data_IF_244115638325
#
_entry.id   IF_244115638325
#
_cell.length_a   1.000
_cell.length_b   1.000
_cell.length_c   1.000
_cell.angle_alpha   90.00
_cell.angle_beta   90.00
_cell.angle_gamma   90.00
#
_symmetry.space_group_name_H-M   'P 1'
#
loop_
_entity.id
_entity.type
_entity.pdbx_description
1 polymer ?
#
# COMPACT_ATOMS: atom_id res chain seq x y z
N UNK A 1 -4.55 -7.20 23.79
CA UNK A 1 -5.15 -8.52 23.44
C UNK A 1 -4.98 -8.57 21.91
N UNK A 2 -4.01 -9.08 20.93
CA UNK A 2 -4.35 -8.54 19.81
C UNK A 2 -5.25 -9.36 18.86
N UNK A 3 -5.70 -10.23 19.69
CA UNK A 3 -7.23 -10.94 18.76
C UNK A 3 -8.40 -9.92 19.06
N UNK A 4 -8.01 -9.42 20.45
CA UNK A 4 -9.48 -8.36 20.22
C UNK A 4 -9.40 -6.80 19.57
N UNK A 5 -8.02 -6.98 19.67
CA UNK A 5 -7.39 -5.64 18.57
C UNK A 5 -8.00 -6.03 16.99
N UNK A 6 -7.85 -7.21 16.35
CA UNK A 6 -8.25 -7.64 15.50
C UNK A 6 -9.61 -7.47 15.08
N UNK A 7 -10.40 -8.34 16.05
CA UNK A 7 -11.61 -8.14 16.15
C UNK A 7 -12.76 -6.80 16.06
N UNK A 8 -12.17 -6.30 16.73
CA UNK A 8 -12.49 -4.73 16.63
C UNK A 8 -12.21 -3.83 15.56
N UNK A 9 -11.38 -4.43 14.79
CA UNK A 9 -11.09 -3.39 13.72
C UNK A 9 -11.69 -3.85 12.59
N UNK A 10 -12.45 -5.16 12.34
CA UNK A 10 -13.74 -5.40 11.81
C UNK A 10 -14.52 -4.97 12.22
N UNK A 11 -15.25 -3.96 13.24
CA UNK A 11 -16.11 -3.28 13.05
C UNK A 11 -15.53 -2.19 12.72
N UNK A 12 -14.54 -1.48 12.79
CA UNK A 12 -14.39 -0.11 12.22
C UNK A 12 -15.01 0.19 11.02
N UNK A 13 -14.81 -0.68 10.05
CA UNK A 13 -15.71 -0.06 8.38
C UNK A 13 -17.28 -0.15 8.73
N UNK A 14 -17.56 -0.88 9.23
CA UNK A 14 -19.37 -0.20 9.61
C UNK A 14 -19.37 0.42 10.63
N UNK A 15 -18.80 1.08 11.34
CA UNK A 15 -18.76 2.01 12.31
C UNK A 15 -18.96 3.61 11.53
N UNK A 16 -17.88 3.13 10.54
CA UNK A 16 -18.02 4.14 9.49
C UNK A 16 -18.85 4.54 8.39
N UNK A 17 -19.27 3.39 8.03
CA UNK A 17 -20.03 3.20 7.10
C UNK A 17 -21.58 3.47 7.56
N UNK A 18 -22.02 3.00 8.57
CA UNK A 18 -23.61 3.26 8.82
C UNK A 18 -24.07 4.90 8.93
N UNK A 19 -22.75 5.48 9.93
CA UNK A 19 -23.23 6.80 10.19
C UNK A 19 -23.24 7.82 8.96
N UNK A 20 -22.41 7.62 8.04
CA UNK A 20 -22.34 8.47 7.26
C UNK A 20 -23.71 7.99 6.25
N UNK A 21 -23.89 6.86 6.26
CA UNK A 21 -25.44 6.54 4.90
C UNK A 21 -26.34 7.69 5.79
N UNK A 22 -26.27 7.43 7.06
CA UNK A 22 -27.44 8.00 7.77
C UNK A 22 -27.55 9.64 7.51
N UNK A 23 -26.41 10.14 7.85
CA UNK A 23 -26.53 11.35 7.02
C UNK A 23 -26.08 11.93 5.37
N UNK A 24 -26.51 10.68 4.95
CA UNK A 24 -26.63 10.93 3.41
C UNK A 24 -25.68 11.12 2.44
N UNK A 25 -24.09 11.00 3.22
CA UNK A 25 -22.76 10.62 2.59
C UNK A 25 -22.42 9.79 2.67
N UNK A 26 -21.28 9.68 1.21
CA UNK A 26 -20.68 8.00 0.99
C UNK A 26 -20.35 7.32 1.80
N UNK A 27 -20.77 6.25 2.51
CA UNK A 27 -20.15 5.36 3.25
C UNK A 27 -19.05 4.67 2.81
N UNK A 28 -18.83 4.29 1.55
CA UNK A 28 -17.87 3.67 1.13
C UNK A 28 -16.43 4.77 0.98
N UNK A 29 -16.74 6.31 0.93
CA UNK A 29 -15.47 7.22 0.97
C UNK A 29 -15.58 7.44 2.45
N UNK A 30 -16.58 7.21 3.61
CA UNK A 30 -15.95 6.84 4.96
C UNK A 30 -15.18 6.20 5.63
N UNK A 31 -15.45 4.83 5.12
CA UNK A 31 -15.14 3.92 5.04
C UNK A 31 -13.65 3.63 5.00
N UNK A 32 -13.22 4.06 3.64
CA UNK A 32 -12.08 4.39 2.95
C UNK A 32 -11.44 5.58 3.95
N UNK A 33 -12.06 6.60 4.32
CA UNK A 33 -10.95 7.90 5.07
C UNK A 33 -10.75 7.52 6.52
N UNK A 34 -11.70 6.50 7.19
CA UNK A 34 -11.54 5.76 8.86
C UNK A 34 -10.24 4.81 8.42
N UNK A 35 -10.13 4.10 7.26
CA UNK A 35 -9.14 2.40 7.17
C UNK A 35 -8.05 3.65 7.00
N UNK A 36 -7.71 4.82 5.96
CA UNK A 36 -6.40 5.09 5.95
C UNK A 36 -6.10 6.02 7.54
N UNK A 37 -6.56 6.66 7.92
CA UNK A 37 -6.63 7.28 9.68
C UNK A 37 -5.89 6.17 10.06
N UNK A 38 -6.84 5.40 10.02
CA UNK A 38 -6.28 4.05 11.42
C UNK A 38 -4.77 3.31 10.93
N UNK A 39 -4.29 3.43 9.76
CA UNK A 39 -3.63 3.14 8.82
C UNK A 39 -2.32 4.03 8.92
N UNK A 40 -2.63 5.37 9.21
CA UNK A 40 -2.03 5.93 9.35
C UNK A 40 -1.22 6.22 11.16
N UNK A 41 -2.29 6.34 11.62
CA UNK A 41 -1.89 6.16 13.19
C UNK A 41 -1.80 4.81 13.78
N UNK A 42 -1.58 3.83 12.44
CA UNK A 42 -1.41 2.10 13.11
C UNK A 42 -0.31 2.32 14.22
N UNK A 43 1.08 2.91 13.71
CA UNK A 43 2.37 3.07 14.51
C UNK A 43 2.25 3.23 15.89
N UNK A 44 0.97 4.33 16.53
CA UNK A 44 1.30 4.90 17.63
C UNK A 44 0.00 3.97 18.19
N UNK A 45 -0.97 3.43 17.76
CA UNK A 45 -2.19 3.17 18.84
C UNK A 45 -2.11 1.76 18.88
N UNK A 46 -1.30 1.36 17.61
CA UNK A 46 -1.29 -0.77 17.75
C UNK A 46 -0.04 -1.21 18.28
N UNK A 47 -0.40 -2.04 19.43
CA UNK A 47 1.20 -2.26 19.72
C UNK A 47 2.04 -2.95 18.35
N UNK A 48 2.73 -4.09 18.32
CA UNK A 48 4.43 -4.78 17.48
C UNK A 48 3.10 -5.98 17.21
N UNK A 49 2.49 -6.35 18.08
CA UNK A 49 2.18 -7.85 18.53
C UNK A 49 0.46 -8.13 17.62
N UNK A 50 -0.30 -6.96 18.20
CA UNK A 50 -1.51 -6.71 17.33
C UNK A 50 -1.35 -6.42 15.64
N UNK A 51 -0.47 -5.69 15.16
CA UNK A 51 -0.06 -5.35 13.96
C UNK A 51 0.32 -6.50 13.17
N UNK A 52 1.08 -7.61 14.00
CA UNK A 52 1.30 -9.10 13.03
C UNK A 52 0.37 -9.75 13.31
N UNK A 53 -0.13 -9.75 14.24
CA UNK A 53 -1.88 -10.50 14.08
C UNK A 53 -2.62 -10.62 12.71
N UNK A 54 -3.03 -8.71 13.03
CA UNK A 54 -4.15 -7.91 11.83
C UNK A 54 -3.58 -8.09 10.56
N UNK A 55 -2.27 -7.62 10.11
CA UNK A 55 -1.99 -7.34 9.01
C UNK A 55 -2.37 -8.74 8.17
N UNK A 56 -1.78 -9.86 8.27
CA UNK A 56 -2.07 -11.08 7.80
C UNK A 56 -3.60 -11.73 7.73
N UNK A 57 -4.39 -10.88 9.11
CA UNK A 57 -5.80 -11.64 8.95
C UNK A 57 -6.50 -10.32 7.56
N UNK A 58 -6.23 -9.40 8.05
CA UNK A 58 -6.89 -8.76 6.70
C UNK A 58 -6.12 -9.04 5.39
N UNK A 59 -5.09 -9.62 5.26
CA UNK A 59 -4.84 -9.94 3.83
C UNK A 59 -5.22 -11.13 3.64
N UNK A 60 -5.90 -12.71 4.56
CA UNK A 60 -6.60 -12.99 4.35
C UNK A 60 -8.06 -12.82 4.32
N UNK A 61 -8.60 -12.16 4.46
CA UNK A 61 -10.06 -11.48 4.18
C UNK A 61 -10.17 -10.81 2.72
N UNK A 62 -9.13 -10.08 2.52
CA UNK A 62 -8.86 -9.33 0.70
C UNK A 62 -8.71 -10.47 -0.01
N UNK A 63 -8.18 -11.52 0.40
CA UNK A 63 -7.77 -12.96 -0.80
C UNK A 63 -9.33 -13.16 -0.62
N UNK A 64 -9.88 -13.96 0.64
CA UNK A 64 -11.38 -14.29 0.33
C UNK A 64 -12.30 -13.54 -0.51
N UNK A 65 -12.86 -12.50 0.00
CA UNK A 65 -13.81 -11.06 -0.56
C UNK A 65 -13.15 -11.22 -2.49
N UNK A 66 -11.77 -11.01 -2.30
CA UNK A 66 -11.52 -11.23 -4.34
C UNK A 66 -12.02 -12.00 -4.30
N UNK A 67 -11.38 -13.52 -3.85
CA UNK A 67 -11.71 -14.54 -4.71
C UNK A 67 -13.17 -14.85 -4.80
N UNK A 68 -14.12 -14.58 -3.68
CA UNK A 68 -15.62 -14.58 -3.74
C UNK A 68 -16.13 -13.56 -5.14
N UNK A 69 -15.84 -12.44 -5.24
CA UNK A 69 -16.67 -11.36 -6.15
C UNK A 69 -15.57 -12.18 -7.43
N UNK A 70 -14.56 -12.61 -7.81
CA UNK A 70 -14.37 -13.51 -9.13
C UNK A 70 -14.92 -14.38 -9.57
N UNK A 71 -15.31 -14.99 -8.60
CA UNK A 71 -16.23 -16.13 -8.73
C UNK A 71 -17.64 -15.71 -9.12
N UNK A 72 -18.20 -14.95 -8.31
CA UNK A 72 -19.48 -14.27 -8.88
C UNK A 72 -19.50 -13.07 -10.20
N UNK A 73 -18.50 -12.60 -10.25
CA UNK A 73 -17.81 -12.16 -11.94
C UNK A 73 -17.83 -12.96 -12.86
N UNK A 74 -17.46 -14.32 -12.47
CA UNK A 74 -17.27 -15.17 -13.68
C UNK A 74 -18.90 -15.83 -13.77
N UNK A 75 -19.79 -16.06 -12.84
CA UNK A 75 -20.93 -16.33 -13.26
C UNK A 75 -22.26 -15.46 -13.62
N UNK A 76 -21.77 -14.30 -13.30
CA UNK A 76 -22.54 -13.45 -13.88
C UNK A 76 -22.42 -13.17 -15.54
N UNK A 77 -21.28 -13.76 -16.35
CA UNK A 77 -20.86 -13.82 -17.62
C UNK A 77 -21.77 -14.25 -18.41
N UNK A 78 -22.05 -15.48 -18.19
CA UNK A 78 -23.00 -15.86 -19.45
C UNK A 78 -24.38 -15.28 -18.98
N UNK A 79 -24.61 -14.80 -18.06
CA UNK A 79 -26.34 -13.97 -18.07
C UNK A 79 -25.72 -12.77 -18.68
N UNK A 80 -24.80 -11.86 -18.70
CA UNK A 80 -24.38 -11.00 -19.77
C UNK A 80 -24.27 -11.45 -21.14
N UNK A 81 -23.64 -12.20 -21.16
CA UNK A 81 -23.55 -12.66 -22.93
C UNK A 81 -24.75 -13.45 -23.89
N UNK A 82 -25.75 -13.78 -23.12
CA UNK A 82 -27.21 -13.98 -23.19
C UNK A 82 -27.90 -12.78 -23.62
N UNK A 83 -27.64 -11.67 -22.59
CA UNK A 83 -28.26 -10.23 -23.00
C UNK A 83 -28.04 -9.79 -23.95
N UNK A 84 -26.66 -9.84 -24.59
CA UNK A 84 -26.48 -9.05 -25.32
C UNK A 84 -26.41 -10.13 -27.03
N UNK A 85 -27.51 -10.98 -27.12
CA UNK A 85 -27.36 -11.73 -28.42
C UNK A 85 -28.10 -10.82 -29.25
N UNK A 86 -28.77 -9.65 -29.87
CA UNK A 86 -28.80 -8.91 -30.57
C UNK A 86 -27.49 -8.34 -31.26
N UNK A 87 -26.36 -8.18 -30.41
CA UNK A 87 -25.12 -7.74 -31.45
C UNK A 87 -24.43 -9.16 -32.10
N UNK A 88 -23.56 -8.59 -33.11
CA UNK A 88 -22.87 -9.46 -33.66
C UNK A 88 -21.68 -9.24 -32.77
N UNK A 89 -20.81 -10.99 -32.68
CA UNK A 89 -19.77 -11.18 -32.14
C UNK A 89 -18.66 -10.00 -32.02
N UNK A 90 -18.53 -9.56 -33.71
CA UNK A 90 -17.35 -8.92 -33.91
C UNK A 90 -17.68 -7.01 -33.57
N UNK A 91 -18.78 -7.05 -33.78
CA UNK A 91 -19.02 -5.79 -33.33
C UNK A 91 -18.90 -5.20 -31.83
N UNK A 92 -19.56 -6.42 -30.81
CA UNK A 92 -19.35 -6.61 -29.19
C UNK A 92 -17.76 -6.65 -29.18
N UNK A 93 -16.53 -7.29 -29.79
CA UNK A 93 -15.15 -7.32 -29.78
C UNK A 93 -14.75 -6.10 -29.92
N UNK A 94 -15.33 -5.30 -30.70
CA UNK A 94 -14.80 -3.63 -31.40
C UNK A 94 -15.72 -2.82 -30.26
N UNK A 95 -16.50 -3.06 -29.56
CA UNK A 95 -16.76 -1.48 -28.36
C UNK A 95 -16.29 -2.45 -26.95
N UNK A 96 -15.94 -4.03 -27.10
CA UNK A 96 -15.07 -3.99 -25.88
C UNK A 96 -13.58 -3.57 -25.71
N UNK A 97 -13.03 -3.79 -26.97
CA UNK A 97 -11.65 -3.27 -27.61
C UNK A 97 -11.51 -1.37 -27.46
N UNK A 98 -12.52 -1.02 -28.07
CA UNK A 98 -12.32 0.72 -28.00
C UNK A 98 -12.98 1.25 -26.49
N UNK A 99 -13.59 0.66 -25.79
CA UNK A 99 -13.60 1.14 -24.28
C UNK A 99 -12.34 0.67 -23.47
N UNK A 100 -11.87 -0.15 -23.65
CA UNK A 100 -10.78 -0.81 -23.37
C UNK A 100 -9.54 -0.19 -23.31
N UNK A 101 -9.67 0.49 -24.48
CA UNK A 101 -7.94 1.38 -25.11
C UNK A 101 -8.25 2.89 -24.94
N UNK A 102 -9.88 3.02 -24.83
CA UNK A 102 -10.11 4.70 -24.06
C UNK A 102 -9.92 4.77 -22.57
N UNK A 103 -10.51 3.69 -21.78
CA UNK A 103 -10.15 3.55 -20.13
C UNK A 103 -8.59 3.74 -19.83
N UNK A 104 -7.53 2.79 -20.81
CA UNK A 104 -6.39 2.62 -20.46
C UNK A 104 -5.74 4.24 -21.03
N UNK A 105 -6.07 4.37 -22.16
CA UNK A 105 -5.32 6.21 -22.70
C UNK A 105 -5.82 7.13 -21.79
N UNK A 106 -6.95 7.08 -21.69
CA UNK A 106 -7.78 7.91 -20.48
C UNK A 106 -6.49 7.96 -18.79
N UNK A 107 -6.01 7.14 -18.71
CA UNK A 107 -5.22 6.82 -17.43
C UNK A 107 -3.91 7.20 -17.56
N UNK A 108 -3.42 6.80 -18.71
CA UNK A 108 -2.02 7.39 -19.10
C UNK A 108 -1.98 8.71 -19.23
N UNK A 109 -2.81 9.46 -20.08
CA UNK A 109 -3.13 10.96 -20.11
C UNK A 109 -3.13 11.59 -18.90
N UNK A 110 -3.84 11.09 -17.55
CA UNK A 110 -3.98 11.93 -16.83
C UNK A 110 -2.51 11.29 -15.80
N UNK A 111 -1.92 10.78 -15.75
CA UNK A 111 -1.15 10.24 -15.07
C UNK A 111 -0.12 11.14 -15.62
N UNK A 112 0.40 11.43 -16.62
CA UNK A 112 1.20 12.18 -17.26
C UNK A 112 0.83 13.74 -17.45
N UNK A 113 -0.45 14.03 -17.33
CA UNK A 113 -1.00 15.42 -17.18
C UNK A 113 -0.47 15.31 -15.90
N UNK A 114 -1.27 14.90 -14.52
CA UNK A 114 -0.95 15.05 -13.34
C UNK A 114 0.56 15.28 -12.83
N UNK A 115 1.43 15.29 -13.48
CA UNK A 115 2.41 14.59 -13.37
C UNK A 115 3.22 16.02 -13.86
N UNK A 116 3.27 16.74 -14.75
CA UNK A 116 3.42 17.61 -15.26
C UNK A 116 2.44 18.99 -14.69
N UNK A 117 1.60 19.17 -14.01
CA UNK A 117 1.20 19.69 -13.32
C UNK A 117 1.21 19.80 -11.89
N UNK A 118 2.00 19.14 -11.64
CA UNK A 118 2.62 18.98 -10.13
C UNK A 118 3.39 20.18 -9.39
N UNK A 119 4.02 20.54 -10.31
CA UNK A 119 4.94 21.78 -9.98
C UNK A 119 3.96 23.25 -9.92
N UNK A 120 2.80 23.15 -10.74
CA UNK A 120 1.78 23.94 -10.47
C UNK A 120 1.09 24.30 -9.04
N UNK A 121 0.88 22.70 -9.00
CA UNK A 121 -0.62 22.55 -8.06
C UNK A 121 0.22 22.74 -6.26
N UNK A 122 1.69 22.05 -6.56
CA UNK A 122 3.01 22.27 -5.21
C UNK A 122 2.59 23.89 -5.08
N UNK A 123 2.42 24.53 -5.99
CA UNK A 123 2.25 26.19 -5.30
C UNK A 123 1.31 26.73 -4.87
N UNK A 124 0.04 25.53 -5.19
CA UNK A 124 -1.72 26.03 -4.57
C UNK A 124 -1.85 25.36 -2.93
N UNK A 125 -0.71 24.57 -2.59
CA UNK A 125 -0.45 23.73 -1.60
C UNK A 125 0.15 24.12 -0.70
N UNK A 126 -0.04 25.45 -0.01
CA UNK A 126 1.05 25.61 0.80
C UNK A 126 1.74 24.30 2.28
N UNK A 127 0.40 23.75 2.72
CA UNK A 127 0.49 22.39 3.44
C UNK A 127 1.17 21.10 2.81
N UNK A 128 0.93 20.68 1.27
CA UNK A 128 1.52 19.71 1.11
C UNK A 128 2.64 19.56 0.83
N UNK A 129 3.35 17.92 1.31
CA UNK A 129 4.50 17.76 1.59
C UNK A 129 5.33 17.78 0.11
N UNK A 130 6.45 18.26 0.08
CA UNK A 130 6.98 18.48 -1.42
C UNK A 130 7.44 16.48 -1.62
N UNK A 131 6.72 16.28 -2.42
CA UNK A 131 6.44 14.93 -2.90
C UNK A 131 7.75 14.98 -3.96
N UNK A 132 8.79 14.01 -4.39
CA UNK A 132 9.85 13.92 -4.75
C UNK A 132 8.95 14.16 -6.28
N UNK A 133 9.28 14.65 -7.77
CA UNK A 133 9.07 14.44 -8.70
C UNK A 133 9.60 12.90 -9.40
N UNK A 134 8.27 12.27 -9.89
CA UNK A 134 8.55 10.86 -10.27
C UNK A 134 9.05 11.06 -11.52
N UNK A 135 10.10 10.03 -11.90
CA UNK A 135 10.75 9.89 -12.96
C UNK A 135 9.72 9.38 -14.21
N UNK A 136 10.61 9.37 -15.46
CA UNK A 136 9.47 9.32 -15.95
C UNK A 136 9.20 7.14 -16.12
N UNK A 137 10.45 6.48 -15.72
CA UNK A 137 10.23 5.07 -15.80
C UNK A 137 8.88 4.98 -14.81
N UNK A 138 9.41 5.72 -13.38
CA UNK A 138 7.73 5.28 -12.61
C UNK A 138 6.60 6.13 -12.85
N UNK A 139 6.38 7.18 -13.70
CA UNK A 139 5.16 7.47 -14.06
C UNK A 139 4.43 6.13 -14.97
N UNK A 140 5.56 6.19 -15.95
CA UNK A 140 5.25 4.79 -16.87
C UNK A 140 4.45 3.64 -16.02
N UNK A 141 5.11 3.16 -15.26
CA UNK A 141 4.74 2.36 -14.66
C UNK A 141 3.43 2.63 -13.34
N UNK A 142 3.41 3.41 -13.15
CA UNK A 142 2.56 4.12 -12.25
C UNK A 142 0.76 4.30 -13.80
N UNK A 143 1.52 4.34 -14.46
CA UNK A 143 -0.02 4.85 -15.44
C UNK A 143 0.01 3.34 -16.48
N UNK A 144 0.43 2.73 -16.31
CA UNK A 144 0.37 1.47 -16.55
C UNK A 144 -0.22 0.08 -15.30
N UNK A 145 0.02 0.28 -13.95
CA UNK A 145 -0.53 -0.30 -12.98
C UNK A 145 -2.38 0.24 -12.56
N UNK A 146 -2.84 0.71 -13.49
CA UNK A 146 -4.17 1.12 -13.52
C UNK A 146 -5.22 0.37 -13.83
N UNK A 147 -5.42 -0.94 -13.04
CA UNK A 147 -5.68 -2.30 -13.06
C UNK A 147 -7.40 -2.09 -12.99
N UNK A 148 -8.65 -2.08 -13.70
CA UNK A 148 -10.00 -2.40 -13.18
C UNK A 148 -10.61 -3.04 -12.33
N UNK A 149 -10.83 -3.30 -11.29
CA UNK A 149 -11.23 -4.31 -10.23
C UNK A 149 -12.61 -4.07 -10.52
N UNK A 150 -12.89 -5.08 -9.15
CA UNK A 150 -14.27 -5.01 -8.70
C UNK A 150 -15.29 -4.23 -8.03
N UNK A 151 -14.71 -2.86 -7.74
CA UNK A 151 -15.62 -1.51 -7.96
C UNK A 151 -16.33 -1.19 -8.87
N UNK A 152 -15.61 -1.15 -10.40
CA UNK A 152 -16.39 -1.05 -11.88
C UNK A 152 -17.50 -1.95 -12.00
N UNK A 153 -17.22 -3.15 -11.54
CA UNK A 153 -17.94 -4.30 -12.33
C UNK A 153 -19.39 -3.50 -10.89
N UNK A 154 -19.21 -3.34 -9.43
CA UNK A 154 -20.28 -3.09 -8.83
C UNK A 154 -21.08 -2.14 -9.28
N UNK A 155 -20.17 -1.26 -9.64
CA UNK A 155 -21.34 0.39 -9.91
C UNK A 155 -21.91 -0.26 -11.09
N UNK A 156 -21.34 -0.89 -12.39
CA UNK A 156 -22.03 -1.49 -13.09
C UNK A 156 -23.59 -2.39 -12.67
N UNK A 157 -23.25 -3.49 -12.03
CA UNK A 157 -24.31 -3.83 -11.55
C UNK A 157 -25.55 -2.84 -10.66
N UNK A 158 -25.32 -2.12 -9.55
CA UNK A 158 -25.73 -0.55 -9.22
C UNK A 158 -27.01 -0.47 -10.33
N UNK A 159 -26.52 -0.16 -11.22
CA UNK A 159 -27.25 0.41 -12.28
C UNK A 159 -28.97 -0.25 -12.36
N UNK A 160 -29.69 1.04 -11.88
CA UNK A 160 -31.00 0.45 -11.62
C UNK A 160 -31.66 -0.54 -12.59
N UNK A 161 -32.50 -1.43 -12.78
CA UNK A 161 -33.35 -1.96 -13.46
C UNK A 161 -34.39 -1.96 -14.94
N UNK A 162 -34.98 -0.56 -13.77
CA UNK A 162 -35.68 0.48 -14.74
C UNK A 162 -35.30 1.83 -14.05
N UNK A 163 -36.08 2.74 -15.08
CA UNK A 163 -35.52 4.10 -14.46
C UNK A 163 -36.90 4.67 -14.11
N UNK A 164 -37.35 6.05 -13.42
CA UNK A 164 -38.03 6.25 -13.01
C UNK A 164 -39.46 6.32 -13.41
N UNK A 165 -39.63 6.17 -14.78
CA UNK A 165 -40.74 5.84 -15.76
C UNK A 165 -41.24 4.31 -15.69
N UNK A 166 -40.65 4.02 -15.23
CA UNK A 166 -40.57 2.43 -15.28
C UNK A 166 -40.00 1.42 -16.36
N UNK A 167 -39.65 2.27 -17.62
CA UNK A 167 -38.79 1.29 -18.62
C UNK A 167 -37.79 1.36 -18.39
N UNK A 168 -37.35 -0.72 -19.40
CA UNK A 168 -35.84 -0.96 -18.49
C UNK A 168 -34.87 -0.07 -18.97
N UNK A 169 -33.61 -0.06 -18.30
CA UNK A 169 -32.21 0.65 -18.24
C UNK A 169 -31.99 1.06 -19.56
N UNK A 170 -31.85 1.94 -20.36
CA UNK A 170 -30.88 1.85 -21.54
C UNK A 170 -29.30 0.55 -21.58
N UNK A 171 -29.72 0.03 -22.44
CA UNK A 171 -28.58 -0.67 -22.69
C UNK A 171 -27.89 -1.16 -21.72
N UNK A 172 -28.56 -1.51 -20.07
CA UNK A 172 -27.79 -1.96 -19.27
C UNK A 172 -27.26 -3.16 -18.87
N UNK A 173 -27.30 -4.10 -19.68
CA UNK A 173 -26.34 -5.58 -20.17
C UNK A 173 -25.13 -5.08 -20.98
N UNK A 174 -25.58 -4.69 -21.87
CA UNK A 174 -24.09 -4.15 -22.68
C UNK A 174 -23.21 -2.85 -21.93
N UNK A 175 -23.31 -2.13 -20.91
CA UNK A 175 -22.81 -1.34 -19.67
C UNK A 175 -21.74 -2.66 -19.09
N UNK A 176 -22.70 -3.51 -18.51
CA UNK A 176 -22.20 -4.38 -17.73
C UNK A 176 -21.34 -5.19 -18.36
N UNK A 177 -21.78 -6.16 -19.81
CA UNK A 177 -20.56 -6.74 -20.67
C UNK A 177 -18.97 -5.80 -20.81
N UNK A 178 -19.44 -4.58 -21.16
CA UNK A 178 -18.44 -3.84 -21.61
C UNK A 178 -17.47 -4.04 -20.19
N UNK A 179 -18.29 -3.88 -19.18
CA UNK A 179 -17.44 -3.42 -17.77
C UNK A 179 -16.41 -4.66 -17.48
N UNK A 180 -17.18 -6.18 -17.90
CA UNK A 180 -16.51 -6.98 -17.35
C UNK A 180 -15.36 -6.94 -18.84
N UNK A 181 -15.70 -6.75 -20.02
CA UNK A 181 -14.44 -6.87 -21.24
C UNK A 181 -13.28 -6.33 -20.39
N UNK A 182 -13.49 -4.85 -19.63
CA UNK A 182 -12.57 -4.12 -19.40
C UNK A 182 -11.89 -3.89 -18.13
N UNK A 183 -12.36 -4.67 -17.46
CA UNK A 183 -11.83 -5.78 -16.21
C UNK A 183 -10.65 -6.64 -16.74
N UNK A 184 -11.30 -7.53 -17.53
CA UNK A 184 -10.62 -8.47 -17.81
C UNK A 184 -10.00 -7.86 -18.83
N UNK A 185 -9.58 -7.01 -19.70
CA UNK A 185 -8.64 -6.70 -20.55
C UNK A 185 -7.47 -5.77 -19.42
N UNK A 186 -7.63 -5.10 -18.25
CA UNK A 186 -6.62 -4.55 -17.31
C UNK A 186 -6.15 -5.69 -16.68
N UNK A 187 -6.72 -6.47 -16.05
CA UNK A 187 -6.75 -7.59 -14.93
C UNK A 187 -6.15 -8.70 -15.74
N UNK A 188 -5.96 -9.04 -16.89
CA UNK A 188 -4.95 -10.00 -17.44
C UNK A 188 -4.07 -9.53 -18.34
N UNK A 189 -4.65 -8.54 -19.55
CA UNK A 189 -3.23 -8.09 -20.34
C UNK A 189 -2.29 -7.11 -19.43
N UNK A 190 -3.17 -5.89 -18.67
CA UNK A 190 -2.25 -5.50 -18.11
C UNK A 190 -1.24 -6.22 -16.93
N UNK A 191 -1.69 -7.18 -16.01
CA UNK A 191 -1.34 -7.69 -15.63
C UNK A 191 -0.08 -8.56 -15.98
N UNK A 192 -0.37 -9.53 -17.05
CA UNK A 192 0.98 -10.25 -17.62
C UNK A 192 1.90 -8.85 -17.91
N UNK A 193 1.29 -7.88 -18.41
CA UNK A 193 2.69 -7.12 -19.35
C UNK A 193 2.97 -6.02 -18.09
N UNK A 194 3.15 -6.04 -16.87
CA UNK A 194 3.62 -4.89 -15.93
C UNK A 194 4.83 -5.73 -15.40
N UNK A 195 5.40 -7.14 -15.38
CA UNK A 195 6.51 -7.47 -14.96
C UNK A 195 7.57 -7.37 -15.71
N UNK A 196 7.41 -7.47 -17.77
CA UNK A 196 8.18 -7.33 -18.36
C UNK A 196 8.57 -5.52 -18.31
N UNK A 197 7.14 -4.84 -18.54
CA UNK A 197 7.75 -3.35 -18.26
C UNK A 197 8.56 -2.82 -17.27
N UNK A 198 8.37 -3.64 -15.89
CA UNK A 198 9.14 -3.25 -14.64
C UNK A 198 10.23 -3.59 -15.09
N UNK A 199 10.84 -4.59 -15.48
CA UNK A 199 11.81 -5.52 -15.91
C UNK A 199 13.15 -4.23 -16.66
N UNK A 200 12.10 -3.77 -17.69
CA UNK A 200 12.80 -2.25 -18.58
C UNK A 200 12.98 -0.92 -18.05
N UNK A 201 12.43 -0.79 -17.43
CA UNK A 201 11.92 0.26 -16.64
C UNK A 201 12.36 0.49 -15.06
N UNK A 202 12.67 -0.18 -14.40
CA UNK A 202 12.20 -0.66 -13.02
C UNK A 202 13.61 -0.58 -12.23
N UNK A 203 14.76 -0.57 -12.87
CA UNK A 203 16.01 -0.26 -12.79
C UNK A 203 16.11 0.97 -11.08
N UNK A 204 15.95 2.16 -11.73
CA UNK A 204 15.93 3.56 -11.26
C UNK A 204 15.18 3.32 -10.16
N UNK A 205 13.83 2.62 -10.04
CA UNK A 205 12.63 2.60 -9.11
C UNK A 205 13.07 1.76 -7.89
N UNK A 206 13.85 0.49 -8.60
CA UNK A 206 14.60 0.17 -7.27
C UNK A 206 15.14 0.48 -6.67
N UNK A 207 16.08 1.40 -7.13
CA UNK A 207 17.70 1.78 -6.58
C UNK A 207 17.07 3.30 -5.88
N UNK A 208 16.28 3.36 -6.00
CA UNK A 208 15.72 4.80 -5.42
C UNK A 208 14.99 4.42 -4.10
N UNK A 209 14.12 3.25 -4.10
CA UNK A 209 13.57 2.72 -2.15
C UNK A 209 15.07 1.95 -1.94
N UNK A 210 15.76 1.30 -2.81
CA UNK A 210 17.05 0.95 -1.76
C UNK A 210 18.01 1.74 -0.98
N UNK A 211 18.41 2.58 -1.74
CA UNK A 211 18.64 4.00 -1.54
C UNK A 211 18.13 4.78 -0.27
N UNK A 212 16.90 4.73 0.12
CA UNK A 212 16.21 5.49 0.72
C UNK A 212 15.85 4.56 1.94
N UNK A 213 15.52 3.47 1.97
CA UNK A 213 15.60 1.98 3.03
C UNK A 213 17.04 2.13 3.56
N UNK A 214 17.95 2.42 3.02
CA UNK A 214 20.01 2.05 3.61
C UNK A 214 19.98 3.37 4.57
N UNK A 215 19.25 4.26 3.67
CA UNK A 215 19.56 5.74 4.50
C UNK A 215 19.03 5.99 5.77
N UNK A 216 17.61 5.68 5.43
CA UNK A 216 16.73 5.29 7.19
C UNK A 216 17.51 4.33 8.26
N UNK A 217 17.65 3.36 7.73
CA UNK A 217 18.38 2.64 8.51
C UNK A 217 19.22 2.84 9.33
N UNK A 218 20.16 3.61 8.72
CA UNK A 218 21.12 4.33 9.25
C UNK A 218 21.00 5.06 10.44
N UNK A 219 20.27 6.19 10.02
CA UNK A 219 19.65 7.08 10.77
C UNK A 219 18.95 6.76 12.25
N UNK A 220 18.48 5.77 12.01
CA UNK A 220 17.44 5.10 13.13
C UNK A 220 18.19 4.12 14.06
N UNK A 221 19.47 3.56 13.10
CA UNK A 221 20.68 2.80 13.78
C UNK A 221 21.20 3.95 14.93
N UNK A 222 21.71 5.15 14.28
CA UNK A 222 22.88 5.76 15.11
C UNK A 222 22.18 6.62 16.00
N UNK A 223 20.47 6.70 15.94
CA UNK A 223 19.79 7.38 16.74
C UNK A 223 19.76 6.46 17.93
N UNK A 224 19.61 5.34 17.71
CA UNK A 224 19.54 4.16 18.82
C UNK A 224 20.73 4.23 19.57
N UNK A 225 22.04 4.12 19.00
CA UNK A 225 23.22 4.30 19.44
C UNK A 225 23.50 5.62 20.02
N UNK A 226 22.89 6.74 19.56
CA UNK A 226 23.26 7.63 20.65
C UNK A 226 22.22 7.93 21.93
N UNK A 227 21.47 7.46 22.12
CA UNK A 227 20.50 7.25 22.76
C UNK A 227 20.65 6.29 23.74
N UNK A 228 21.80 5.40 23.55
CA UNK A 228 22.17 4.73 24.37
C UNK A 228 23.32 4.91 25.03
N UNK A 229 24.32 6.20 23.98
CA UNK A 229 25.44 6.38 24.72
C UNK A 229 25.03 8.10 25.79
N UNK A 230 23.70 8.24 25.49
CA UNK A 230 23.29 9.44 26.31
C UNK A 230 23.11 9.61 27.63
N UNK A 231 23.12 8.39 27.89
CA UNK A 231 22.81 7.66 29.58
C UNK A 231 24.39 7.30 30.54
N UNK A 232 25.34 8.00 29.79
CA UNK A 232 26.95 8.40 30.15
C UNK A 232 27.05 8.37 31.79
N UNK A 233 25.59 8.35 32.80
CA UNK A 233 25.88 8.51 34.25
C UNK A 233 25.39 7.11 35.05
N UNK A 234 24.87 5.92 34.57
CA UNK A 234 24.76 4.82 34.99
C UNK A 234 26.19 3.86 34.58
N UNK A 235 26.40 2.35 35.20
CA UNK A 235 27.55 1.95 35.01
C UNK A 235 27.47 1.06 34.12
N UNK A 236 28.09 1.15 33.13
CA UNK A 236 27.73 0.33 31.30
C UNK A 236 28.21 -1.26 32.56
N UNK A 237 26.59 -2.10 32.23
CA UNK A 237 26.18 -3.58 32.19
C UNK A 237 27.28 -3.98 30.96
N UNK A 238 27.36 -5.13 31.11
CA UNK A 238 27.86 -6.45 30.13
C UNK A 238 26.96 -6.31 29.17
N UNK A 239 25.29 -6.38 29.61
CA UNK A 239 24.45 -6.12 28.63
C UNK A 239 24.34 -5.17 27.39
N UNK A 240 24.37 -3.61 28.38
CA UNK A 240 24.26 -2.58 27.59
C UNK A 240 25.86 -2.45 26.24
N UNK A 241 27.07 -2.97 26.75
CA UNK A 241 27.68 -2.72 26.33
C UNK A 241 27.80 -3.96 24.55
N UNK A 242 27.60 -4.98 24.92
CA UNK A 242 26.83 -5.47 23.94
C UNK A 242 25.93 -5.23 22.92
N UNK A 243 25.35 -4.53 23.50
CA UNK A 243 24.22 -3.86 22.52
C UNK A 243 24.58 -2.64 22.04
N UNK A 244 25.44 -1.87 22.42
CA UNK A 244 26.05 -0.82 21.93
C UNK A 244 27.33 -1.55 20.79
N UNK A 245 28.21 -2.07 21.24
CA UNK A 245 29.19 -2.50 19.88
C UNK A 245 28.35 -3.32 19.22
N UNK A 246 27.10 -3.91 19.40
CA UNK A 246 26.48 -4.87 17.67
C UNK A 246 25.29 -3.63 17.31
N UNK A 247 25.02 -2.28 17.71
CA UNK A 247 24.49 -0.88 16.88
C UNK A 247 26.05 -0.35 16.20
N UNK A 248 26.97 -0.10 16.77
CA UNK A 248 27.94 0.52 16.31
C UNK A 248 28.50 -0.45 15.06
N UNK A 249 28.53 -2.02 15.24
CA UNK A 249 29.11 -2.43 13.56
C UNK A 249 27.58 -2.04 12.74
N UNK A 250 26.65 -2.29 13.34
CA UNK A 250 25.55 -2.13 12.28
C UNK A 250 25.30 -0.58 11.70
N UNK A 251 26.24 0.51 12.15
CA UNK A 251 26.13 1.94 11.69
C UNK A 251 27.38 1.51 10.85
N UNK A 252 28.26 0.89 11.29
CA UNK A 252 29.86 0.95 10.44
C UNK A 252 29.29 0.37 9.12
N UNK A 253 28.81 -1.07 9.22
CA UNK A 253 28.36 -1.73 8.10
C UNK A 253 27.51 -1.29 6.78
N UNK A 254 26.53 -0.70 7.57
CA UNK A 254 25.48 0.28 6.30
C UNK A 254 26.10 1.36 5.82
N UNK A 255 26.98 2.15 7.02
CA UNK A 255 27.68 3.19 5.94
C UNK A 255 29.29 2.69 5.29
N UNK A 256 29.46 1.61 5.05
CA UNK A 256 30.64 0.97 3.85
C UNK A 256 29.81 0.35 3.09
N UNK A 257 28.29 0.41 3.56
CA UNK A 257 27.39 -0.38 2.03
C UNK A 257 26.97 0.40 1.13
N UNK A 258 26.90 2.08 1.84
CA UNK A 258 26.64 3.61 0.87
C UNK A 258 28.10 3.80 0.47
N UNK A 259 29.13 3.19 1.16
CA UNK A 259 30.74 4.02 0.63
C UNK A 259 31.21 2.58 -0.23
N UNK A 260 30.90 1.76 -1.23
CA UNK A 260 31.40 0.60 -1.89
C UNK A 260 31.65 -0.30 -1.26
N UNK A 261 31.30 -1.50 0.10
CA UNK A 261 31.63 -2.81 -0.40
C UNK A 261 31.02 -3.64 0.18
N UNK A 262 30.27 -4.92 -0.32
CA UNK A 262 29.48 -5.76 0.26
C UNK A 262 30.16 -6.35 1.16
N UNK A 263 29.50 -6.38 2.84
CA UNK A 263 29.98 -7.53 3.96
C UNK A 263 28.88 -8.17 4.19
N UNK A 264 28.79 -9.72 4.37
CA UNK A 264 27.98 -10.57 4.67
C UNK A 264 27.47 -10.45 6.04
N UNK A 265 26.26 -9.97 5.84
CA UNK A 265 24.85 -9.95 7.17
C UNK A 265 25.43 -11.12 8.01
N UNK A 266 26.07 -10.77 9.23
CA UNK A 266 26.02 -11.68 10.76
C UNK A 266 25.11 -11.24 11.49
N UNK A 267 24.01 -11.62 11.87
CA UNK A 267 23.29 -11.94 12.68
C UNK A 267 23.29 -12.56 14.07
N UNK A 268 24.17 -11.57 15.02
CA UNK A 268 24.77 -12.11 15.94
C UNK A 268 23.39 -12.22 17.12
N UNK A 269 22.91 -13.65 17.66
CA UNK A 269 21.99 -14.04 18.00
C UNK A 269 21.99 -13.34 19.68
N UNK A 270 21.73 -12.36 19.74
CA UNK A 270 21.12 -11.67 21.00
C UNK A 270 20.30 -12.34 22.17
N UNK A 271 20.64 -12.36 23.29
CA UNK A 271 19.60 -13.50 24.01
C UNK A 271 18.15 -12.94 24.68
N UNK A 272 17.40 -13.68 24.55
CA UNK A 272 15.84 -13.51 24.57
C UNK A 272 16.14 -12.84 26.21
N UNK A 273 15.49 -11.26 26.05
CA UNK A 273 15.05 -10.44 27.48
C UNK A 273 16.30 -9.43 28.01
N UNK A 274 16.55 -9.03 27.18
CA UNK A 274 17.40 -7.60 26.92
C UNK A 274 16.71 -6.62 27.20
N UNK A 275 16.76 -5.38 28.05
CA UNK A 275 15.96 -4.32 28.11
C UNK A 275 16.52 -3.13 27.77
N UNK A 276 17.73 -3.53 27.27
CA UNK A 276 18.59 -2.33 26.77
C UNK A 276 18.21 -2.32 24.74
N UNK A 277 17.81 -4.13 24.64
CA UNK A 277 17.59 -4.02 23.13
C UNK A 277 16.42 -3.27 22.90
N UNK A 278 15.15 -3.91 24.21
CA UNK A 278 13.96 -2.99 23.67
C UNK A 278 13.78 -1.25 23.46
N UNK A 279 14.75 -0.37 24.10
CA UNK A 279 14.79 0.89 24.17
C UNK A 279 15.43 1.39 22.82
N UNK A 280 16.88 0.65 22.49
CA UNK A 280 17.02 0.74 21.03
C UNK A 280 16.05 0.75 20.31
N UNK A 281 15.15 -0.52 19.96
CA UNK A 281 14.04 -0.69 19.06
C UNK A 281 12.97 0.47 18.84
N UNK A 282 13.21 0.70 20.23
CA UNK A 282 11.75 2.28 20.47
C UNK A 282 12.88 3.34 20.01
N UNK A 283 13.93 3.61 20.74
CA UNK A 283 14.89 4.63 19.88
C UNK A 283 14.47 4.72 17.75
N UNK A 284 14.67 3.45 17.49
CA UNK A 284 14.60 3.27 15.84
C UNK A 284 13.53 3.69 15.44
N UNK A 285 12.17 2.83 16.18
CA UNK A 285 11.03 3.05 15.82
C UNK A 285 10.62 4.86 15.89
N UNK A 286 10.70 5.66 16.56
CA UNK A 286 11.09 6.94 16.63
C UNK A 286 11.34 7.87 16.03
N UNK A 287 12.67 7.65 15.46
CA UNK A 287 13.56 8.35 14.38
C UNK A 287 12.34 7.97 13.02
N UNK A 288 12.42 6.51 12.44
CA UNK A 288 11.45 6.13 11.68
C UNK A 288 10.39 6.92 11.51
N UNK A 289 9.57 7.03 12.38
CA UNK A 289 8.19 7.43 12.32
C UNK A 289 8.58 9.50 12.05
N UNK A 290 9.46 9.81 12.88
CA UNK A 290 9.64 11.31 12.05
C UNK A 290 10.37 11.72 11.00
N UNK A 291 11.16 10.43 10.19
CA UNK A 291 11.10 10.59 9.07
C UNK A 291 9.97 10.50 8.48
N UNK A 292 9.12 9.43 8.65
CA UNK A 292 7.75 9.67 7.97
C UNK A 292 7.02 10.78 7.92
N UNK A 293 7.03 11.69 8.93
CA UNK A 293 6.34 12.32 9.75
C UNK A 293 6.62 13.88 8.45
N UNK A 294 8.38 13.80 8.50
CA UNK A 294 8.78 14.67 7.92
C UNK A 294 8.62 14.95 6.36
N UNK A 295 8.03 13.55 6.02
CA UNK A 295 7.74 13.42 4.37
C UNK A 295 9.84 12.55 3.54
N UNK A 296 10.66 12.50 4.57
CA UNK A 296 12.09 12.29 4.12
C UNK A 296 11.93 10.66 3.85
N UNK A 297 10.80 10.03 4.21
CA UNK A 297 10.69 8.25 4.12
C UNK A 297 9.60 8.10 3.24
N UNK A 298 9.28 7.29 2.04
CA UNK A 298 8.19 6.96 1.88
C UNK A 298 7.49 5.83 2.42
N UNK A 299 5.83 5.73 2.48
CA UNK A 299 5.21 5.20 3.16
C UNK A 299 5.69 3.16 3.14
N UNK A 300 5.87 3.10 1.47
CA UNK A 300 6.59 1.83 1.63
C UNK A 300 7.78 0.92 2.65
N UNK A 301 8.79 2.14 2.54
CA UNK A 301 10.42 1.63 2.73
C UNK A 301 9.27 1.96 4.43
N UNK A 302 8.93 2.77 4.82
CA UNK A 302 8.28 2.93 6.70
C UNK A 302 7.84 1.50 7.39
N UNK A 303 6.94 0.84 6.24
CA UNK A 303 5.91 -0.02 6.75
C UNK A 303 6.92 -1.32 6.45
N UNK A 304 7.61 -1.33 5.12
CA UNK A 304 9.29 -2.50 5.37
C UNK A 304 9.60 -2.42 6.95
N UNK A 305 9.89 -1.21 7.14
CA UNK A 305 11.33 -1.21 8.59
C UNK A 305 10.18 -1.47 9.63
N UNK A 306 8.97 -0.93 9.88
CA UNK A 306 8.61 -1.41 11.46
C UNK A 306 7.50 -2.21 11.10
N UNK A 307 7.81 -3.45 9.53
CA UNK A 307 7.56 -4.84 10.20
C UNK A 307 9.08 -5.40 10.76
N UNK A 308 9.57 -5.03 10.08
CA UNK A 308 11.30 -5.99 10.99
C UNK A 308 11.43 -5.22 12.29
N UNK A 309 11.25 -4.62 12.90
CA UNK A 309 11.46 -3.97 14.22
C UNK A 309 9.78 -4.53 14.71
N UNK A 310 8.37 -4.77 14.30
CA UNK A 310 7.83 -5.40 14.93
C UNK A 310 8.19 -7.11 15.46
N UNK A 311 8.53 -7.86 14.35
CA UNK A 311 9.28 -8.78 14.30
C UNK A 311 10.78 -9.05 15.41
N UNK A 312 11.34 -8.07 15.34
CA UNK A 312 12.20 -8.27 16.47
C UNK A 312 12.02 -8.19 17.66
N UNK A 313 11.06 -7.19 18.07
CA UNK A 313 10.43 -6.67 19.05
C UNK A 313 9.62 -8.04 19.65
N UNK A 314 8.96 -8.64 19.16
CA UNK A 314 8.04 -10.02 19.28
C UNK A 314 9.35 -10.96 19.38
N UNK A 315 10.42 -11.35 19.34
CA UNK A 315 11.91 -12.54 19.64
C UNK A 315 11.95 -11.99 21.50
N UNK A 316 11.69 -10.95 21.50
CA UNK A 316 12.04 -10.20 23.07
C UNK A 316 11.14 -10.06 24.03
N UNK A 317 9.92 -10.37 23.56
CA UNK A 317 8.68 -10.50 24.36
C UNK A 317 7.52 -11.61 23.90
#
# INVERSE_FOLDING_TARGET
>A
DPLITTGISMLAPYLAYLPAEKLHVSGVLATVTAGLYVSWKSPVIFSPQARLAAIPFWNLIILIVNGLVFVLIGLNLDTALRAVREYSLTQLAWYALAVSAAAIAIRVVWVFSMSRASPLLARLNPWGRRERPLNLSSQAVVAWTGMRGIVSLALALSLPITIQSGEPFPMRDLIVLLTFAVIFATLVFQSLTLPPLIRVLGEDVAAEGENEEIVARLIASSTALSRLEGEGSAPSTPALARVRDAYLERVELTTNEILHETVSRHHGRAGSEDPHRLRAIRAEREAILRLREQGELSEETFRKIERDLDLEESRLT
#
